data_IF_056512644217
#
_entry.id   IF_056512644217
#
_cell.length_a   1.000
_cell.length_b   1.000
_cell.length_c   1.000
_cell.angle_alpha   90.00
_cell.angle_beta   90.00
_cell.angle_gamma   90.00
#
_symmetry.space_group_name_H-M   'P 1'
#
loop_
_entity.id
_entity.type
_entity.pdbx_description
1 polymer ?
#
# COMPACT_ATOMS: atom_id res chain seq x y z
N UNK A 1 -37.72 -38.98 12.64
CA UNK A 1 -36.46 -38.98 12.69
C UNK A 1 -35.92 -40.14 12.25
N UNK A 2 -34.90 -40.44 11.32
CA UNK A 2 -34.48 -40.89 10.90
C UNK A 2 -32.84 -41.47 11.56
N UNK A 3 -32.51 -42.25 12.08
CA UNK A 3 -30.95 -42.17 12.93
C UNK A 3 -30.07 -41.99 12.04
N UNK A 4 -29.03 -41.40 12.46
CA UNK A 4 -27.34 -41.44 11.71
C UNK A 4 -26.93 -42.67 12.07
N UNK A 5 -26.46 -43.63 11.35
CA UNK A 5 -25.65 -44.59 11.06
C UNK A 5 -24.21 -44.41 10.94
N UNK A 6 -23.19 -44.35 11.80
CA UNK A 6 -21.76 -43.74 11.44
C UNK A 6 -20.63 -44.65 10.85
N UNK A 7 -21.08 -46.23 10.60
CA UNK A 7 -20.27 -47.07 9.70
C UNK A 7 -20.70 -47.03 8.06
N UNK A 8 -21.98 -46.19 7.49
CA UNK A 8 -22.23 -46.16 6.56
C UNK A 8 -20.80 -45.07 5.29
N UNK A 9 -20.05 -46.24 4.28
CA UNK A 9 -18.65 -45.49 3.44
C UNK A 9 -19.05 -44.47 2.66
N UNK A 10 -19.06 -43.50 3.20
CA UNK A 10 -19.40 -42.05 2.13
C UNK A 10 -18.46 -42.65 0.63
N UNK A 11 -19.05 -43.01 -0.56
CA UNK A 11 -18.49 -42.92 -1.35
C UNK A 11 -17.77 -41.97 -2.06
N UNK A 12 -16.61 -42.18 -1.95
CA UNK A 12 -15.62 -40.81 -2.28
C UNK A 12 -15.68 -40.76 -3.75
N UNK A 13 -15.93 -41.40 -4.63
CA UNK A 13 -16.20 -41.47 -6.25
C UNK A 13 -17.06 -40.09 -6.55
N UNK A 14 -16.99 -39.04 -6.12
CA UNK A 14 -17.65 -37.95 -7.32
C UNK A 14 -17.04 -37.02 -6.82
N UNK A 15 -15.64 -37.13 -6.67
CA UNK A 15 -14.76 -35.48 -6.19
C UNK A 15 -13.74 -35.51 -7.24
N UNK A 16 -13.70 -36.75 -8.40
CA UNK A 16 -12.78 -37.12 -9.26
C UNK A 16 -12.46 -36.51 -11.02
N UNK A 17 -13.98 -35.34 -10.84
CA UNK A 17 -14.21 -34.53 -12.56
C UNK A 17 -14.00 -33.28 -11.96
N UNK A 18 -12.52 -32.83 -11.43
CA UNK A 18 -12.23 -31.30 -11.54
C UNK A 18 -10.48 -31.65 -12.02
N UNK A 19 -10.67 -32.46 -12.85
CA UNK A 19 -9.72 -31.48 -13.95
C UNK A 19 -9.71 -30.54 -14.29
N UNK A 20 -9.07 -29.66 -13.83
CA UNK A 20 -8.40 -28.20 -13.89
C UNK A 20 -7.34 -28.07 -13.35
N UNK A 21 -6.12 -28.83 -14.27
CA UNK A 21 -4.49 -28.44 -14.23
C UNK A 21 -4.33 -26.85 -14.88
N UNK A 22 -4.93 -26.15 -14.34
CA UNK A 22 -3.97 -24.88 -14.46
C UNK A 22 -2.97 -25.03 -13.74
N UNK A 23 -1.98 -24.94 -14.62
CA UNK A 23 -0.20 -24.78 -13.97
C UNK A 23 -0.49 -23.71 -13.34
N UNK A 24 -0.36 -23.77 -12.01
CA UNK A 24 -0.26 -22.14 -11.62
C UNK A 24 1.39 -22.34 -12.06
N UNK A 25 1.35 -21.38 -13.30
CA UNK A 25 3.24 -21.04 -13.51
C UNK A 25 3.08 -20.05 -11.82
N UNK A 26 4.07 -20.88 -11.20
CA UNK A 26 4.72 -19.90 -9.79
C UNK A 26 5.83 -19.02 -10.31
N UNK A 27 5.93 -17.92 -11.89
CA UNK A 27 6.60 -17.83 -12.34
C UNK A 27 5.97 -16.10 -13.01
N UNK A 28 5.76 -15.15 -11.78
CA UNK A 28 5.74 -14.09 -11.97
C UNK A 28 5.61 -13.87 -10.31
N UNK A 29 6.81 -13.64 -9.58
CA UNK A 29 7.56 -13.00 -9.47
C UNK A 29 7.50 -11.45 -9.88
N UNK A 30 7.04 -10.21 -9.54
CA UNK A 30 7.40 -9.08 -10.30
C UNK A 30 8.84 -8.60 -9.75
N UNK A 31 9.51 -8.67 -11.41
CA UNK A 31 11.19 -8.48 -11.04
C UNK A 31 10.95 -7.24 -10.05
N UNK A 32 12.18 -7.73 -8.81
CA UNK A 32 12.25 -7.16 -7.95
C UNK A 32 12.70 -5.78 -8.24
N UNK A 33 12.48 -4.37 -8.55
CA UNK A 33 12.67 -3.44 -8.93
C UNK A 33 13.86 -2.95 -7.72
N UNK A 34 15.08 -3.35 -8.20
CA UNK A 34 16.64 -3.22 -7.83
C UNK A 34 16.75 -1.62 -7.69
N UNK A 35 15.98 -1.19 -6.50
CA UNK A 35 16.45 0.53 -6.20
C UNK A 35 17.59 0.54 -6.04
N UNK A 36 18.94 0.46 -6.81
CA UNK A 36 20.12 1.06 -5.94
C UNK A 36 20.00 1.87 -5.33
N UNK A 37 21.06 2.01 -4.09
CA UNK A 37 20.89 3.15 -3.14
C UNK A 37 21.41 4.49 -3.48
N UNK A 38 21.72 4.66 -5.20
CA UNK A 38 22.25 5.96 -5.51
C UNK A 38 20.78 6.58 -6.03
N UNK A 39 20.08 6.07 -6.17
CA UNK A 39 18.77 6.42 -6.34
C UNK A 39 17.62 7.29 -5.41
N UNK A 40 18.08 6.96 -3.99
CA UNK A 40 17.07 8.13 -3.17
C UNK A 40 17.92 9.54 -3.19
N UNK A 41 18.02 10.11 -4.41
CA UNK A 41 17.86 11.78 -4.59
C UNK A 41 16.65 12.49 -3.83
N UNK A 42 16.86 14.18 -2.95
CA UNK A 42 15.48 14.41 -3.16
C UNK A 42 15.63 14.78 -4.38
N UNK A 43 14.26 15.68 -4.39
CA UNK A 43 14.15 16.33 -5.92
C UNK A 43 14.58 17.70 -5.76
N UNK A 44 14.27 18.61 -6.95
CA UNK A 44 15.52 19.39 -7.03
C UNK A 44 14.34 20.94 -5.95
N UNK A 45 14.89 21.28 -5.68
CA UNK A 45 14.31 22.68 -4.48
C UNK A 45 13.04 23.38 -5.42
N UNK A 46 12.97 23.62 -6.64
CA UNK A 46 12.24 24.00 -7.42
C UNK A 46 10.76 23.37 -7.25
N UNK A 47 11.06 22.07 -7.71
CA UNK A 47 10.46 20.61 -8.00
C UNK A 47 9.83 20.76 -6.16
N UNK A 48 10.28 20.74 -5.51
CA UNK A 48 9.72 20.59 -4.33
C UNK A 48 8.60 21.44 -4.10
N UNK A 49 9.11 22.65 -4.07
CA UNK A 49 8.41 24.19 -4.22
C UNK A 49 6.65 23.81 -5.13
N UNK A 50 6.96 23.32 -6.46
CA UNK A 50 5.81 23.18 -7.17
C UNK A 50 5.15 21.98 -6.82
N UNK A 51 5.36 20.96 -5.70
CA UNK A 51 4.81 20.16 -5.07
C UNK A 51 4.08 20.34 -3.66
N UNK A 52 5.02 21.26 -3.17
CA UNK A 52 4.17 21.98 -1.56
C UNK A 52 3.28 23.08 -2.26
N UNK A 53 2.94 23.50 -3.24
CA UNK A 53 2.23 24.29 -3.82
C UNK A 53 0.45 23.83 -4.48
N UNK A 54 0.71 22.74 -5.16
CA UNK A 54 0.08 21.46 -5.43
C UNK A 54 -1.05 20.75 -4.23
N UNK A 55 0.15 20.60 -2.98
CA UNK A 55 -0.59 20.23 -2.07
C UNK A 55 -1.27 21.38 -1.17
N UNK A 56 -1.04 22.52 -1.05
CA UNK A 56 -1.52 23.60 -0.92
C UNK A 56 -2.70 24.30 -1.00
N UNK A 57 -3.07 24.18 -2.67
CA UNK A 57 -4.39 24.18 -3.26
C UNK A 57 -5.03 22.94 -3.09
N UNK A 58 -4.47 21.45 -3.34
CA UNK A 58 -5.50 20.71 -2.83
C UNK A 58 -5.95 20.82 -1.24
N UNK A 59 -5.51 21.21 -0.59
CA UNK A 59 -5.92 21.07 0.56
C UNK A 59 -6.77 22.42 0.90
N UNK A 60 -6.13 23.12 0.63
CA UNK A 60 -7.76 24.71 0.34
C UNK A 60 -9.30 23.97 -0.40
N UNK A 61 -8.40 23.75 -1.64
CA UNK A 61 -9.59 23.09 -2.45
C UNK A 61 -10.74 22.33 -1.04
N UNK A 62 -10.25 21.26 -0.58
CA UNK A 62 -11.25 20.42 0.88
C UNK A 62 -11.65 21.17 1.60
N UNK A 63 -10.73 22.20 2.32
CA UNK A 63 -11.55 23.31 3.22
C UNK A 63 -12.65 23.65 2.47
N UNK A 64 -12.72 24.44 1.37
CA UNK A 64 -13.70 24.98 0.88
C UNK A 64 -14.99 24.28 0.41
N UNK A 65 -14.69 22.81 0.68
CA UNK A 65 -15.41 21.99 0.54
C UNK A 65 -16.40 21.16 1.80
N UNK A 66 -15.68 22.15 2.70
CA UNK A 66 -16.28 21.77 4.03
C UNK A 66 -15.25 20.22 4.58
N UNK A 67 -14.48 19.65 4.23
CA UNK A 67 -13.57 18.48 4.16
C UNK A 67 -12.69 18.89 5.66
N UNK A 68 -12.52 17.86 6.56
CA UNK A 68 -11.55 17.66 7.57
C UNK A 68 -9.57 17.38 7.04
N UNK A 69 -8.89 18.05 7.21
CA UNK A 69 -7.96 17.86 6.31
C UNK A 69 -6.91 17.21 7.28
N UNK A 70 -7.43 16.84 8.67
CA UNK A 70 -6.44 16.26 9.71
C UNK A 70 -6.80 14.91 9.64
N UNK A 71 -6.27 13.77 8.94
CA UNK A 71 -6.28 12.37 9.99
C UNK A 71 -6.48 11.71 10.62
N UNK A 72 -7.10 11.29 11.38
CA UNK A 72 -7.25 9.92 12.57
C UNK A 72 -5.62 9.64 12.80
N UNK A 73 -5.46 9.36 13.94
CA UNK A 73 -4.41 8.90 14.46
C UNK A 73 -3.90 7.54 13.84
N UNK A 74 -5.02 6.40 14.34
CA UNK A 74 -5.18 4.98 13.21
C UNK A 74 -4.79 5.43 11.97
N UNK A 75 -5.41 6.32 11.42
CA UNK A 75 -5.09 6.40 9.90
C UNK A 75 -3.64 7.05 9.28
N UNK A 76 -3.21 7.72 10.71
CA UNK A 76 -2.22 8.48 10.40
C UNK A 76 -0.95 7.25 10.51
N UNK A 77 -1.00 6.74 11.18
CA UNK A 77 -0.08 5.45 12.25
C UNK A 77 0.14 4.34 10.61
N UNK A 78 -0.80 3.59 10.05
CA UNK A 78 -1.21 3.15 9.48
C UNK A 78 -0.41 3.70 7.66
N UNK A 79 -0.63 4.73 7.58
CA UNK A 79 -0.04 5.38 6.82
C UNK A 79 1.50 5.63 6.78
N UNK A 80 2.16 5.83 7.98
CA UNK A 80 3.20 5.72 8.22
C UNK A 80 3.85 4.48 7.83
N UNK A 81 3.42 3.46 8.99
CA UNK A 81 3.70 2.21 8.65
C UNK A 81 4.16 1.54 7.08
N UNK A 82 3.10 1.92 6.12
CA UNK A 82 3.63 1.45 4.49
C UNK A 82 4.48 2.64 4.00
N UNK A 83 4.61 4.01 4.88
CA UNK A 83 6.08 4.79 3.84
C UNK A 83 7.23 4.07 4.64
N UNK A 84 7.37 3.56 5.88
CA UNK A 84 8.73 2.60 6.50
C UNK A 84 9.14 1.81 5.75
N UNK A 85 8.33 1.34 4.95
CA UNK A 85 8.16 -0.16 4.39
C UNK A 85 8.73 0.15 2.92
N UNK A 86 8.49 1.83 2.29
CA UNK A 86 8.61 2.10 0.92
C UNK A 86 9.99 2.16 0.62
N UNK A 87 10.64 1.71 -0.54
CA UNK A 87 11.94 1.77 -0.66
C UNK A 87 12.52 3.48 -0.98
N UNK A 88 11.48 4.12 -1.42
CA UNK A 88 12.00 5.59 -1.54
C UNK A 88 11.79 6.24 -0.10
N UNK A 89 11.85 5.75 0.75
CA UNK A 89 11.92 6.47 1.94
C UNK A 89 13.52 6.70 2.59
N UNK A 90 13.51 8.36 2.36
CA UNK A 90 15.02 8.13 3.11
C UNK A 90 14.91 8.26 4.38
N UNK A 91 14.89 7.49 4.94
CA UNK A 91 14.81 6.82 6.70
C UNK A 91 15.63 8.08 7.47
N UNK A 92 16.72 7.92 6.87
CA UNK A 92 17.94 9.05 7.77
C UNK A 92 17.31 10.76 7.86
N UNK A 93 16.67 10.74 6.89
CA UNK A 93 16.09 12.40 6.76
C UNK A 93 14.50 12.35 6.91
N UNK A 94 13.97 11.35 7.13
CA UNK A 94 12.21 11.21 7.52
C UNK A 94 11.57 11.64 6.21
N UNK A 95 12.21 11.91 4.94
CA UNK A 95 11.86 12.53 3.39
C UNK A 95 11.34 11.53 2.35
N UNK A 96 10.16 11.81 1.68
CA UNK A 96 10.14 11.47 0.89
C UNK A 96 11.26 11.51 -0.43
N UNK A 97 11.85 10.54 -0.73
CA UNK A 97 12.77 10.87 -2.23
C UNK A 97 11.98 11.28 -3.53
N UNK A 98 10.61 10.66 -3.34
CA UNK A 98 9.66 11.37 -4.30
C UNK A 98 9.53 12.51 -5.01
N UNK A 99 9.05 13.06 -3.55
CA UNK A 99 8.45 14.84 -3.41
C UNK A 99 8.89 15.19 -2.21
N UNK A 100 10.09 14.85 -1.79
CA UNK A 100 10.18 15.64 -0.74
C UNK A 100 10.12 16.32 0.82
N UNK A 101 8.70 15.69 0.76
CA UNK A 101 7.96 15.85 1.99
C UNK A 101 8.28 15.25 3.59
N UNK A 102 8.37 15.72 4.14
CA UNK A 102 8.42 15.48 5.58
C UNK A 102 7.40 14.19 5.80
N UNK A 103 7.69 12.83 5.72
CA UNK A 103 6.03 12.07 6.27
C UNK A 103 5.86 12.06 7.40
N UNK A 104 6.55 12.14 8.56
CA UNK A 104 5.64 12.45 10.14
C UNK A 104 4.60 13.23 9.86
N UNK A 105 5.10 14.45 9.29
CA UNK A 105 3.90 15.71 8.96
C UNK A 105 2.41 15.47 8.16
N UNK A 106 2.95 14.59 6.79
CA UNK A 106 2.18 14.48 5.52
C UNK A 106 0.97 13.41 5.90
N UNK A 107 1.56 12.47 6.58
CA UNK A 107 0.87 11.00 6.93
C UNK A 107 -0.84 11.84 8.06
N UNK A 108 -0.41 12.95 8.51
CA UNK A 108 -1.41 13.85 9.51
C UNK A 108 -2.67 14.57 8.29
N UNK A 109 -2.03 14.39 7.50
CA UNK A 109 -2.84 15.43 6.30
C UNK A 109 -3.60 14.26 5.47
N UNK A 110 -5.16 14.91 5.52
CA UNK A 110 -5.78 14.34 4.15
C UNK A 110 -5.80 14.86 2.89
#
# INVERSE_FOLDING_TARGET
>A
MKTFNPDEPLEFSLLTDIEQTRAFTQDRVPEEDQINEEDLCLPSKIEMASNLLRSIKNAGKKILKGEKLSADSIVSEKRLEICNQCPKFIKEQGRCSLCGCFLKAKVRIV
#
